data_IF_209201097513
#
_entry.id   IF_209201097513
#
_cell.length_a   1.000
_cell.length_b   1.000
_cell.length_c   1.000
_cell.angle_alpha   90.00
_cell.angle_beta   90.00
_cell.angle_gamma   90.00
#
_symmetry.space_group_name_H-M   'P 1'
#
loop_
_entity.id
_entity.type
_entity.pdbx_description
1 polymer ?
#
# COMPACT_ATOMS: atom_id res chain seq x y z
N UNK A 1 41.48 -2.67 -8.21
CA UNK A 1 41.05 -1.82 -8.46
C UNK A 1 39.70 -1.46 -8.23
N UNK A 2 39.66 -0.80 -7.35
CA UNK A 2 38.11 -0.69 -7.13
C UNK A 2 37.18 -0.49 -7.89
N UNK A 3 36.26 -1.25 -8.21
CA UNK A 3 34.70 -1.20 -8.24
C UNK A 3 34.40 0.41 -7.53
N UNK A 4 33.85 0.89 -8.47
CA UNK A 4 32.77 2.21 -7.87
C UNK A 4 31.06 1.94 -7.79
N UNK A 5 30.64 1.38 -7.11
CA UNK A 5 29.20 1.01 -7.42
C UNK A 5 28.36 2.43 -8.26
N UNK A 6 27.93 2.36 -9.64
CA UNK A 6 27.52 3.68 -10.12
C UNK A 6 26.29 3.92 -8.63
N UNK A 7 25.58 5.26 -8.58
CA UNK A 7 24.42 5.56 -7.57
C UNK A 7 22.82 4.59 -7.88
N UNK A 8 22.57 4.43 -7.19
CA UNK A 8 21.26 3.32 -7.33
C UNK A 8 20.22 4.80 -7.88
N UNK A 9 20.30 5.54 -8.19
CA UNK A 9 19.39 7.10 -8.32
C UNK A 9 19.05 7.60 -9.25
N UNK A 10 19.65 6.79 -10.66
CA UNK A 10 19.12 7.82 -11.86
C UNK A 10 17.88 7.43 -12.23
N UNK A 11 16.75 8.20 -11.93
CA UNK A 11 15.45 8.29 -12.54
C UNK A 11 15.91 8.78 -14.24
N UNK A 12 14.87 7.77 -14.56
CA UNK A 12 14.99 7.96 -16.16
C UNK A 12 13.98 9.31 -16.61
N UNK A 13 14.41 9.95 -18.25
CA UNK A 13 13.63 10.96 -18.59
C UNK A 13 12.12 10.25 -19.21
N UNK A 14 12.26 9.07 -19.20
CA UNK A 14 10.34 8.86 -19.73
C UNK A 14 9.77 8.26 -18.63
N UNK A 15 10.32 7.87 -17.52
CA UNK A 15 9.30 7.90 -16.33
C UNK A 15 9.34 9.31 -15.37
N UNK A 16 9.89 10.46 -16.14
CA UNK A 16 9.66 11.55 -14.97
C UNK A 16 8.59 12.52 -14.70
N UNK A 17 7.70 11.69 -15.51
CA UNK A 17 6.46 11.99 -14.79
C UNK A 17 5.65 11.23 -13.89
N UNK A 18 5.93 9.58 -13.70
CA UNK A 18 6.01 9.40 -12.49
C UNK A 18 6.70 9.62 -11.44
N UNK A 19 7.75 9.50 -11.52
CA UNK A 19 8.51 10.23 -10.61
C UNK A 19 8.43 11.46 -9.82
N UNK A 20 8.10 13.01 -10.59
CA UNK A 20 7.77 13.67 -10.21
C UNK A 20 6.25 13.58 -9.43
N UNK A 21 5.05 12.74 -9.75
CA UNK A 21 3.97 12.70 -8.72
C UNK A 21 4.47 11.89 -7.54
N UNK A 22 5.49 11.19 -7.26
CA UNK A 22 6.36 10.37 -6.09
C UNK A 22 6.90 11.36 -5.72
N UNK A 23 7.56 12.15 -5.79
CA UNK A 23 7.99 13.35 -4.94
C UNK A 23 6.80 14.26 -4.28
N UNK A 24 5.47 14.26 -5.15
CA UNK A 24 4.58 14.92 -4.39
C UNK A 24 4.07 14.10 -3.84
N UNK A 25 3.51 12.96 -4.14
CA UNK A 25 3.30 11.92 -2.59
C UNK A 25 4.08 11.67 -1.30
N UNK A 26 5.47 11.83 -1.89
CA UNK A 26 6.60 12.42 -0.76
C UNK A 26 6.18 13.30 0.25
N UNK A 27 6.15 14.70 -0.69
CA UNK A 27 5.99 16.22 0.29
C UNK A 27 4.29 15.84 0.76
N UNK A 28 3.00 15.44 0.06
CA UNK A 28 2.17 15.14 1.09
C UNK A 28 1.93 14.39 1.84
N UNK A 29 3.05 13.15 2.22
CA UNK A 29 3.24 12.65 3.47
C UNK A 29 3.63 13.43 4.68
N UNK A 30 4.62 14.20 4.33
CA UNK A 30 5.18 15.24 5.24
C UNK A 30 4.15 15.97 5.78
N UNK A 31 3.56 16.57 4.71
CA UNK A 31 2.48 17.74 5.06
C UNK A 31 1.28 16.82 6.05
N UNK A 32 1.31 15.66 5.79
CA UNK A 32 0.66 15.00 6.49
C UNK A 32 1.05 14.80 8.13
N UNK A 33 2.36 14.29 8.25
CA UNK A 33 2.99 14.69 9.29
C UNK A 33 3.31 15.62 10.16
N UNK A 34 3.48 17.21 9.50
CA UNK A 34 3.48 18.00 10.08
C UNK A 34 2.20 18.41 10.53
N UNK A 35 0.81 18.54 9.40
CA UNK A 35 -0.59 18.62 9.98
C UNK A 35 -1.03 17.90 11.09
N UNK A 36 -0.21 16.57 11.29
CA UNK A 36 -0.71 15.64 12.46
C UNK A 36 -0.02 16.49 13.79
N UNK A 37 1.82 16.99 14.04
CA UNK A 37 2.10 17.31 15.24
C UNK A 37 1.44 18.56 15.39
N UNK A 38 0.84 19.49 14.50
CA UNK A 38 0.02 21.24 15.14
C UNK A 38 -1.31 20.67 15.70
N UNK A 39 -1.70 18.91 15.60
CA UNK A 39 -2.87 19.01 16.09
C UNK A 39 -2.29 18.07 17.79
N UNK A 40 -0.95 18.37 17.81
CA UNK A 40 -0.75 17.39 19.29
C UNK A 40 -0.44 18.73 20.30
N UNK A 41 -1.41 17.78 21.78
CA UNK A 41 -1.59 18.81 22.60
C UNK A 41 -3.13 19.72 22.37
N UNK A 42 -3.47 19.34 21.14
CA UNK A 42 -5.46 19.76 20.72
C UNK A 42 -5.67 19.12 21.84
N UNK A 43 -7.31 19.17 22.45
CA UNK A 43 -8.39 18.58 22.55
C UNK A 43 -9.44 17.93 21.68
N UNK A 44 -8.87 16.89 20.72
CA UNK A 44 -9.04 16.46 19.63
C UNK A 44 -10.33 15.38 20.12
N UNK A 45 -9.95 14.63 20.98
CA UNK A 45 -10.65 13.61 21.49
C UNK A 45 -11.69 14.04 22.66
N UNK A 46 -12.50 12.94 23.12
CA UNK A 46 -13.51 13.44 24.11
C UNK A 46 -13.63 11.92 25.03
N UNK A 47 -13.16 11.94 26.18
CA UNK A 47 -13.87 10.35 27.10
C UNK A 47 -15.26 10.92 27.40
N UNK A 48 -16.16 9.94 26.97
CA UNK A 48 -17.35 9.94 27.69
C UNK A 48 -17.98 8.50 28.82
N UNK A 49 -18.30 8.96 30.23
CA UNK A 49 -18.23 7.99 31.19
C UNK A 49 -19.68 7.67 30.98
N UNK A 50 -20.62 6.46 30.77
CA UNK A 50 -21.75 6.37 31.34
C UNK A 50 -22.17 5.16 32.09
N UNK A 51 -22.83 5.33 33.36
CA UNK A 51 -22.98 4.41 33.97
C UNK A 51 -25.12 4.52 33.88
N UNK A 52 -25.16 2.63 33.82
CA UNK A 52 -27.10 2.55 33.71
C UNK A 52 -27.54 2.40 35.05
N UNK A 53 -28.71 2.57 34.85
CA UNK A 53 -29.32 2.37 36.33
C UNK A 53 -29.13 1.02 37.17
N UNK A 54 -29.17 -0.31 36.26
CA UNK A 54 -28.80 -1.63 36.85
C UNK A 54 -27.45 -1.65 37.32
N UNK A 55 -26.48 -0.10 36.70
CA UNK A 55 -25.16 0.21 37.69
C UNK A 55 -23.81 -0.67 36.56
N UNK A 56 -24.07 -0.65 34.96
CA UNK A 56 -23.38 -1.59 34.13
C UNK A 56 -22.77 0.00 33.81
N UNK A 57 -21.55 0.01 33.59
CA UNK A 57 -20.60 1.53 33.23
C UNK A 57 -20.00 0.98 32.22
N UNK A 58 -19.81 2.56 31.32
CA UNK A 58 -19.05 2.38 29.66
C UNK A 58 -18.39 3.09 29.66
N UNK A 59 -17.15 3.09 29.38
CA UNK A 59 -15.89 4.49 29.06
C UNK A 59 -15.90 4.16 27.36
N UNK A 60 -16.31 5.10 26.81
CA UNK A 60 -16.62 5.71 25.58
C UNK A 60 -15.19 6.78 24.85
N UNK A 61 -14.51 6.49 24.42
CA UNK A 61 -13.75 7.67 23.33
C UNK A 61 -14.55 7.83 22.05
N UNK A 62 -14.35 9.38 21.50
CA UNK A 62 -14.96 9.80 20.31
C UNK A 62 -13.74 11.10 19.85
N UNK A 63 -13.87 11.05 18.25
CA UNK A 63 -13.03 12.59 17.72
C UNK A 63 -14.49 13.43 18.18
N UNK A 64 -13.53 14.50 18.52
CA UNK A 64 -14.60 15.88 18.54
C UNK A 64 -14.38 16.65 17.35
N UNK A 65 -14.92 16.21 16.34
CA UNK A 65 -14.85 16.61 15.21
C UNK A 65 -15.40 17.79 14.62
N UNK A 66 -16.60 18.40 15.64
CA UNK A 66 -17.70 19.04 15.46
C UNK A 66 -16.99 20.99 15.70
N UNK A 67 -15.98 20.87 16.05
CA UNK A 67 -15.53 22.35 16.52
C UNK A 67 -14.18 22.63 15.72
N UNK A 68 -14.31 24.00 14.70
CA UNK A 68 -13.36 24.18 14.11
C UNK A 68 -12.31 23.73 12.75
N UNK A 69 -12.95 22.88 12.41
CA UNK A 69 -12.53 22.00 11.36
C UNK A 69 -11.07 22.00 11.47
N UNK A 70 -11.00 21.55 12.28
CA UNK A 70 -9.18 21.31 12.79
C UNK A 70 -8.21 20.24 11.77
N UNK A 71 -9.41 18.99 11.56
CA UNK A 71 -8.67 18.53 10.45
C UNK A 71 -8.32 18.40 9.16
N UNK A 72 -9.35 19.48 8.24
CA UNK A 72 -8.93 19.62 6.81
C UNK A 72 -7.88 19.70 6.31
N UNK A 73 -6.56 20.15 7.33
CA UNK A 73 -5.20 19.86 6.61
C UNK A 73 -4.54 18.45 6.49
N UNK A 74 -4.92 17.79 7.99
CA UNK A 74 -4.61 16.71 7.86
C UNK A 74 -5.54 15.42 6.54
N UNK A 75 -6.75 15.67 6.42
CA UNK A 75 -7.52 15.30 5.24
C UNK A 75 -7.16 15.51 3.74
N UNK A 76 -6.65 16.57 3.34
CA UNK A 76 -6.66 17.61 2.42
C UNK A 76 -4.72 17.09 2.04
N UNK A 77 -4.31 16.44 2.71
CA UNK A 77 -3.03 16.02 2.72
C UNK A 77 -3.10 14.89 2.41
N UNK A 78 -3.36 14.07 3.12
CA UNK A 78 -3.93 12.90 2.74
C UNK A 78 -4.54 12.10 1.53
N UNK A 79 -5.47 13.41 0.86
CA UNK A 79 -5.94 13.02 -0.07
C UNK A 79 -5.21 13.10 -1.68
N UNK A 80 -4.53 14.35 -1.38
CA UNK A 80 -3.34 14.61 -2.32
C UNK A 80 -1.92 13.15 -2.35
N UNK A 81 -2.03 12.70 -0.83
CA UNK A 81 -0.86 11.76 -1.27
C UNK A 81 -1.74 10.31 -1.29
N UNK A 82 -2.64 10.18 -1.39
CA UNK A 82 -3.31 9.14 -2.35
C UNK A 82 -3.44 9.01 -3.90
N UNK A 83 -3.85 10.66 -3.85
CA UNK A 83 -4.17 11.23 -5.99
C UNK A 83 -2.85 10.85 -6.26
N UNK A 84 -2.06 11.36 -5.73
CA UNK A 84 -0.04 11.46 -5.80
C UNK A 84 0.09 10.09 -6.42
N UNK A 85 -0.12 9.29 -5.45
CA UNK A 85 0.68 7.33 -5.60
C UNK A 85 -0.50 7.02 -6.67
N UNK A 86 -1.95 7.28 -6.67
CA UNK A 86 -2.14 7.02 -7.89
C UNK A 86 -1.95 7.43 -9.84
N UNK A 87 -1.92 8.58 -9.36
CA UNK A 87 -1.33 8.85 -10.41
C UNK A 87 0.04 8.80 -11.12
N UNK A 88 1.24 8.58 -9.80
CA UNK A 88 2.77 8.10 -10.02
C UNK A 88 2.26 6.47 -10.80
N UNK A 89 1.49 5.90 -10.38
CA UNK A 89 0.92 4.17 -11.10
C UNK A 89 0.89 4.35 -12.23
N UNK A 90 -0.17 5.30 -12.61
CA UNK A 90 -0.57 5.64 -14.10
C UNK A 90 0.16 6.27 -14.64
N UNK A 91 0.85 7.09 -14.43
CA UNK A 91 2.07 7.69 -15.34
C UNK A 91 3.27 6.41 -15.44
N UNK A 92 3.81 5.77 -14.75
CA UNK A 92 4.48 4.70 -15.10
C UNK A 92 4.07 3.72 -16.25
N UNK A 93 3.01 3.27 -16.31
CA UNK A 93 2.29 2.31 -17.53
C UNK A 93 1.92 3.17 -18.35
N UNK A 94 1.86 4.52 -18.64
CA UNK A 94 1.53 4.71 -19.56
C UNK A 94 3.06 5.68 -20.27
N UNK A 95 3.82 5.43 -19.21
CA UNK A 95 5.63 5.64 -19.97
C UNK A 95 5.57 4.47 -20.63
N UNK A 96 5.90 3.25 -19.30
CA UNK A 96 6.03 2.14 -20.07
C UNK A 96 5.06 2.06 -22.10
N UNK A 97 4.22 2.38 -21.87
CA UNK A 97 3.62 2.13 -22.86
C UNK A 97 4.12 2.95 -24.14
N UNK A 98 4.76 3.85 -23.85
CA UNK A 98 5.16 5.06 -25.05
C UNK A 98 6.19 4.37 -25.26
N UNK A 99 7.47 3.68 -24.77
CA UNK A 99 8.86 3.24 -25.14
C UNK A 99 8.11 2.10 -25.87
N UNK A 100 7.26 1.29 -25.73
CA UNK A 100 6.97 0.23 -26.90
C UNK A 100 6.35 0.57 -27.89
N UNK A 101 5.20 0.49 -27.98
CA UNK A 101 4.29 0.96 -29.18
C UNK A 101 4.45 2.32 -29.80
N UNK A 102 4.97 3.53 -29.01
CA UNK A 102 4.53 4.50 -29.52
C UNK A 102 3.34 5.03 -29.97
N UNK A 103 2.70 5.91 -29.52
CA UNK A 103 1.07 6.11 -29.79
C UNK A 103 0.43 5.57 -30.72
N UNK A 104 -0.31 4.36 -30.46
CA UNK A 104 -1.04 3.35 -30.69
C UNK A 104 -2.14 3.74 -29.87
N UNK A 105 -2.74 4.68 -30.33
CA UNK A 105 -4.37 5.36 -29.75
C UNK A 105 -5.24 3.88 -29.37
N UNK A 106 -5.49 3.63 -28.66
CA UNK A 106 -6.66 2.53 -28.99
C UNK A 106 -7.75 3.18 -29.55
N UNK A 107 -8.31 2.13 -30.66
CA UNK A 107 -9.52 2.32 -31.06
C UNK A 107 -10.54 2.77 -30.48
N UNK A 108 -10.98 4.09 -30.10
CA UNK A 108 -11.63 4.84 -29.32
C UNK A 108 -11.74 5.34 -28.06
N UNK A 109 -10.26 6.28 -28.22
CA UNK A 109 -10.15 7.53 -28.08
C UNK A 109 -9.17 7.88 -26.51
N UNK A 110 -9.77 6.91 -25.21
CA UNK A 110 -9.94 7.01 -24.23
C UNK A 110 -8.41 6.59 -23.60
N UNK A 111 -7.21 7.38 -23.55
CA UNK A 111 -6.41 7.19 -22.56
C UNK A 111 -6.90 6.40 -21.20
N UNK A 112 -6.07 5.39 -20.90
CA UNK A 112 -6.64 4.64 -19.50
C UNK A 112 -6.59 5.60 -18.43
N UNK A 113 -7.99 5.95 -17.58
CA UNK A 113 -8.44 7.08 -17.20
C UNK A 113 -7.73 6.82 -15.90
N UNK A 114 -7.10 5.86 -15.13
CA UNK A 114 -6.77 5.62 -14.10
C UNK A 114 -5.55 3.79 -14.36
N UNK A 115 -4.59 3.85 -13.41
CA UNK A 115 -4.26 3.27 -12.86
C UNK A 115 -4.99 1.79 -12.71
N UNK A 116 -4.68 0.70 -13.90
CA UNK A 116 -5.98 -0.88 -13.63
C UNK A 116 -5.71 -1.63 -12.06
N UNK A 117 -6.08 -1.34 -11.30
CA UNK A 117 -6.49 -2.34 -9.80
C UNK A 117 -7.79 -3.12 -10.29
N UNK A 118 -7.62 -3.87 -9.80
CA UNK A 118 -8.97 -4.92 -9.97
C UNK A 118 -8.81 -6.00 -8.45
N UNK A 119 -9.97 -6.49 -8.11
CA UNK A 119 -10.02 -6.71 -7.01
C UNK A 119 -10.61 -8.76 -7.12
N UNK A 120 -9.98 -8.70 -8.26
CA UNK A 120 -10.21 -10.40 -9.04
C UNK A 120 -9.54 -10.56 -10.02
N UNK A 121 -9.11 -11.86 -10.26
CA UNK A 121 -8.38 -11.98 -11.68
C UNK A 121 -9.38 -12.08 -12.57
N UNK A 122 -10.66 -12.62 -12.87
CA UNK A 122 -11.40 -12.55 -13.73
C UNK A 122 -11.60 -10.66 -14.46
N UNK A 123 -12.00 -10.15 -13.13
CA UNK A 123 -12.06 -8.21 -13.59
C UNK A 123 -10.75 -7.92 -14.80
N UNK A 124 -9.58 -8.95 -14.31
CA UNK A 124 -8.37 -8.39 -14.91
C UNK A 124 -8.24 -8.89 -16.39
N UNK A 125 -8.63 -10.56 -16.42
CA UNK A 125 -8.72 -10.71 -17.88
C UNK A 125 -9.92 -10.31 -18.49
N UNK A 126 -11.03 -9.73 -17.86
CA UNK A 126 -11.84 -9.17 -19.30
C UNK A 126 -11.40 -7.67 -19.62
N UNK A 127 -10.40 -7.24 -18.61
CA UNK A 127 -9.96 -5.96 -19.09
C UNK A 127 -8.95 -5.90 -19.95
N UNK A 128 -8.38 -6.94 -19.80
CA UNK A 128 -6.96 -7.50 -20.64
C UNK A 128 -7.84 -7.66 -22.32
N UNK A 129 -9.00 -8.81 -22.27
CA UNK A 129 -9.33 -8.87 -23.25
C UNK A 129 -10.21 -7.47 -23.85
N UNK A 130 -10.54 -6.59 -23.35
CA UNK A 130 -11.24 -5.41 -23.85
C UNK A 130 -10.08 -4.63 -24.78
N UNK A 131 -8.77 -5.04 -24.94
CA UNK A 131 -8.03 -4.54 -25.67
C UNK A 131 -7.20 -3.23 -25.12
N UNK A 132 -7.93 -2.77 -23.89
CA UNK A 132 -7.70 -1.19 -23.26
C UNK A 132 -5.59 -1.22 -22.82
N UNK A 133 -4.87 -2.62 -22.36
CA UNK A 133 -3.63 -2.42 -22.71
C UNK A 133 -2.74 -3.18 -23.93
N UNK A 134 -3.57 -2.89 -24.99
CA UNK A 134 -3.31 -3.54 -26.28
C UNK A 134 -1.61 -3.13 -26.81
N UNK A 135 -2.18 -1.33 -26.16
CA UNK A 135 -0.25 -0.78 -26.31
C UNK A 135 0.75 -1.53 -25.19
N UNK A 136 0.48 -2.26 -24.39
CA UNK A 136 1.71 -2.79 -23.21
C UNK A 136 2.20 -4.17 -24.13
N UNK A 137 3.28 -4.46 -24.28
CA UNK A 137 3.85 -5.79 -24.15
C UNK A 137 3.39 -6.94 -22.82
N UNK A 138 3.41 -8.00 -23.54
CA UNK A 138 2.89 -9.36 -22.49
C UNK A 138 3.76 -9.10 -21.32
N UNK A 139 4.36 -9.14 -20.84
CA UNK A 139 5.62 -9.06 -19.84
C UNK A 139 5.08 -7.76 -18.92
N UNK A 140 4.83 -6.48 -19.49
CA UNK A 140 3.89 -5.14 -18.65
C UNK A 140 2.47 -5.54 -18.15
N UNK A 141 1.91 -6.13 -19.06
CA UNK A 141 0.61 -6.81 -18.43
C UNK A 141 0.94 -7.93 -17.29
N UNK A 142 1.72 -8.56 -17.12
CA UNK A 142 2.59 -9.37 -16.42
C UNK A 142 2.67 -8.71 -14.98
N UNK A 143 3.67 -7.50 -15.07
CA UNK A 143 4.10 -6.53 -14.18
C UNK A 143 2.73 -6.15 -13.71
N UNK A 144 2.19 -5.69 -14.27
CA UNK A 144 0.47 -4.85 -13.89
C UNK A 144 -0.13 -6.12 -12.76
N UNK A 145 -0.36 -7.29 -13.57
CA UNK A 145 -0.82 -8.37 -12.61
C UNK A 145 -0.37 -8.54 -11.24
N UNK A 146 1.10 -8.43 -11.27
CA UNK A 146 1.63 -8.98 -9.74
C UNK A 146 0.95 -7.59 -9.00
N UNK A 147 1.23 -6.63 -9.38
CA UNK A 147 0.72 -5.44 -8.67
C UNK A 147 -0.82 -5.40 -8.08
N UNK A 148 -1.62 -6.10 -8.52
CA UNK A 148 -2.59 -6.93 -8.11
C UNK A 148 -3.45 -7.24 -6.59
N UNK A 149 -4.00 -6.53 -5.58
CA UNK A 149 -4.90 -7.12 -4.34
C UNK A 149 -4.94 -8.82 -4.66
N UNK A 150 -5.33 -9.21 -5.19
CA UNK A 150 -5.70 -11.12 -5.46
C UNK A 150 -4.65 -11.44 -6.02
N UNK A 151 -3.07 -10.85 -5.99
CA UNK A 151 -1.82 -11.48 -6.25
C UNK A 151 -1.21 -12.59 -5.15
N UNK A 152 -1.33 -13.98 -4.85
CA UNK A 152 -0.90 -14.52 -4.80
C UNK A 152 0.31 -15.56 -4.91
N UNK A 153 1.76 -15.37 -4.59
CA UNK A 153 3.01 -16.18 -4.29
C UNK A 153 2.85 -17.75 -3.92
N UNK A 154 2.95 -18.68 -4.50
CA UNK A 154 2.71 -19.73 -4.25
C UNK A 154 3.76 -20.65 -3.28
N UNK A 155 5.01 -19.92 -2.80
CA UNK A 155 6.02 -20.16 -2.50
C UNK A 155 5.59 -20.00 -0.62
N UNK A 156 5.49 -21.19 0.06
CA UNK A 156 5.27 -20.82 1.30
C UNK A 156 6.22 -20.58 2.83
N UNK A 157 7.32 -19.91 1.57
CA UNK A 157 8.26 -18.64 2.61
C UNK A 157 9.06 -17.58 1.72
N UNK A 158 7.48 -16.89 1.27
CA UNK A 158 7.52 -16.14 -0.03
C UNK A 158 7.81 -14.27 0.72
N UNK A 159 8.55 -13.49 0.63
CA UNK A 159 8.68 -11.99 1.11
C UNK A 159 7.30 -11.23 0.37
N UNK A 160 6.64 -11.61 -0.61
CA UNK A 160 5.95 -11.29 -0.99
C UNK A 160 4.11 -11.42 0.01
N UNK A 161 4.43 -12.24 0.57
CA UNK A 161 3.07 -12.35 1.76
C UNK A 161 2.79 -10.96 2.41
N UNK A 162 4.29 -10.17 2.41
CA UNK A 162 4.42 -9.15 3.21
C UNK A 162 3.52 -7.36 2.42
N UNK A 163 3.38 -8.03 1.62
CA UNK A 163 2.74 -6.57 0.36
C UNK A 163 1.79 -6.64 0.78
N UNK A 164 0.95 -8.07 0.21
CA UNK A 164 -0.57 -8.03 -0.21
C UNK A 164 -1.60 -7.38 1.08
N UNK A 165 -1.16 -6.83 2.03
CA UNK A 165 -2.06 -5.63 2.67
C UNK A 165 -2.11 -4.44 1.82
N UNK A 166 -0.98 -3.72 1.69
CA UNK A 166 -0.34 -2.81 0.88
C UNK A 166 -1.28 -2.34 -0.16
N UNK A 167 -1.00 -3.73 -1.03
CA UNK A 167 -1.58 -3.34 -2.40
C UNK A 167 -3.40 -3.26 -2.10
N UNK A 168 -3.92 -4.24 -1.11
CA UNK A 168 -5.21 -4.28 -0.79
C UNK A 168 -5.69 -2.84 -0.16
N UNK A 169 -5.27 -2.89 0.39
CA UNK A 169 -5.02 -0.86 1.31
C UNK A 169 -4.98 0.32 -0.39
N UNK A 170 -3.92 0.09 -1.19
CA UNK A 170 -3.94 0.33 -2.42
C UNK A 170 -5.29 0.69 -3.26
N UNK A 171 -5.65 -0.48 -3.49
CA UNK A 171 -7.04 -0.59 -4.18
C UNK A 171 -8.02 -0.05 -3.35
N UNK A 172 -8.19 -0.43 -2.12
CA UNK A 172 -9.47 0.52 -1.28
C UNK A 172 -9.37 1.94 -0.72
N UNK A 173 -8.34 2.51 -1.31
CA UNK A 173 -8.23 3.90 -1.18
C UNK A 173 -8.45 4.41 -2.27
N UNK A 174 -7.89 3.30 -3.75
CA UNK A 174 -8.49 3.90 -5.06
C UNK A 174 -10.04 3.95 -5.31
N UNK A 175 -10.94 3.18 -4.78
CA UNK A 175 -12.38 2.93 -4.24
C UNK A 175 -13.09 3.96 -3.64
N UNK A 176 -11.91 4.68 -2.46
CA UNK A 176 -12.90 5.29 -1.49
C UNK A 176 -12.53 7.10 -2.53
N UNK A 177 -11.39 7.37 -3.19
CA UNK A 177 -10.92 8.72 -4.04
C UNK A 177 -12.28 8.41 -5.29
N UNK A 178 -12.39 7.45 -6.08
CA UNK A 178 -13.52 7.03 -6.96
C UNK A 178 -14.53 7.50 -6.46
N UNK A 179 -14.96 7.43 -5.12
CA UNK A 179 -16.45 7.61 -4.95
C UNK A 179 -16.92 9.08 -4.42
N UNK A 180 -15.34 9.86 -4.26
CA UNK A 180 -15.08 11.27 -3.21
C UNK A 180 -15.24 10.99 -1.86
N UNK A 181 -15.57 9.62 -1.03
CA UNK A 181 -15.77 9.87 0.08
C UNK A 181 -14.84 10.12 0.88
N UNK A 182 -15.30 10.69 2.24
CA UNK A 182 -14.34 11.40 3.33
C UNK A 182 -15.08 10.95 4.65
N UNK A 183 -14.35 10.36 5.76
CA UNK A 183 -12.52 10.81 5.87
C UNK A 183 -11.65 10.17 5.09
N UNK A 184 -10.83 10.47 4.71
CA UNK A 184 -9.33 9.47 3.94
C UNK A 184 -8.71 9.15 5.10
N UNK A 185 -8.48 10.26 6.56
CA UNK A 185 -8.00 9.49 7.65
C UNK A 185 -9.20 9.23 8.48
N UNK A 186 -8.54 7.72 9.54
CA UNK A 186 -9.32 7.82 10.65
C UNK A 186 -8.28 7.52 11.68
N UNK A 187 -8.45 7.81 12.76
CA UNK A 187 -7.84 7.15 14.27
C UNK A 187 -7.93 5.97 15.13
N UNK A 188 -6.82 5.46 14.80
CA UNK A 188 -6.84 3.53 15.57
C UNK A 188 -6.69 4.32 17.08
N UNK A 189 -7.52 3.15 17.91
CA UNK A 189 -7.35 3.91 19.43
C UNK A 189 -6.77 2.68 20.04
N UNK A 190 -5.69 2.79 20.63
CA UNK A 190 -4.36 1.13 20.74
C UNK A 190 -4.25 1.70 22.29
N UNK A 191 -3.65 0.26 23.14
CA UNK A 191 -3.07 0.26 24.49
C UNK A 191 -3.64 0.82 25.37
N UNK A 192 -5.10 1.06 25.57
CA UNK A 192 -5.73 1.49 26.27
C UNK A 192 -5.42 0.19 27.88
N UNK A 193 -4.94 1.38 28.57
CA UNK A 193 -5.02 1.09 30.05
C UNK A 193 -6.29 2.01 30.93
N UNK A 194 -7.29 1.90 31.49
CA UNK A 194 -8.37 2.36 31.73
C UNK A 194 -8.37 2.79 33.18
N UNK A 195 -8.40 3.66 33.78
CA UNK A 195 -8.97 4.18 35.31
C UNK A 195 -10.03 4.38 35.81
N UNK A 196 -10.68 4.07 36.08
CA UNK A 196 -12.29 4.52 36.73
C UNK A 196 -12.10 4.28 37.98
N UNK A 197 -12.28 5.49 38.84
CA UNK A 197 -12.77 5.93 40.06
C UNK A 197 -14.17 6.38 41.00
N UNK A 198 -14.39 6.42 41.83
CA UNK A 198 -15.99 6.34 42.42
C UNK A 198 -15.57 6.81 43.76
N UNK A 199 -15.98 8.15 43.81
CA UNK A 199 -15.87 8.63 45.24
C UNK A 199 -17.46 7.79 46.49
N UNK A 200 -16.18 7.28 47.38
CA UNK A 200 -16.53 6.52 48.58
C UNK A 200 -18.15 6.58 49.39
N UNK A 201 -19.19 5.94 49.42
CA UNK A 201 -18.24 4.30 50.12
C UNK A 201 -18.57 3.01 48.37
N UNK A 202 -19.00 4.23 47.21
CA UNK A 202 -19.04 3.25 46.17
C UNK A 202 -17.99 2.89 45.33
N UNK A 203 -17.91 1.41 44.87
CA UNK A 203 -17.03 0.33 44.32
C UNK A 203 -16.86 0.24 43.06
N UNK A 204 -15.53 0.60 42.57
CA UNK A 204 -15.72 -0.04 40.78
C UNK A 204 -15.32 -1.62 40.90
N UNK A 205 -15.90 -2.11 40.90
CA UNK A 205 -15.62 -3.95 40.26
C UNK A 205 -15.75 -3.97 38.77
N UNK A 206 -14.75 -5.21 38.07
CA UNK A 206 -15.29 -5.88 37.29
C UNK A 206 -14.77 -5.04 36.14
N UNK A 207 -13.95 -3.58 35.94
CA UNK A 207 -13.24 -3.67 34.62
C UNK A 207 -12.63 -4.20 34.11
N UNK A 208 -13.14 -4.08 32.71
CA UNK A 208 -12.68 -5.21 31.65
C UNK A 208 -12.22 -3.84 30.45
N UNK A 209 -11.07 -4.14 30.03
CA UNK A 209 -10.63 -3.35 28.76
C UNK A 209 -10.99 -4.63 27.28
N UNK A 210 -11.84 -3.68 26.41
CA UNK A 210 -11.96 -4.20 25.11
C UNK A 210 -10.69 -3.74 24.22
N UNK A 211 -10.59 -4.43 23.18
CA UNK A 211 -9.56 -4.56 22.17
C UNK A 211 -9.59 -3.52 21.55
N UNK A 212 -8.16 -3.11 21.15
CA UNK A 212 -7.77 -2.15 19.96
C UNK A 212 -9.07 -1.87 19.03
N UNK A 213 -9.05 -1.05 18.26
CA UNK A 213 -10.20 -0.70 17.24
C UNK A 213 -10.03 0.93 16.34
N UNK A 214 -10.44 0.79 15.51
CA UNK A 214 -10.73 2.22 14.82
C UNK A 214 -12.18 2.53 15.54
N UNK A 215 -11.70 4.27 15.36
CA UNK A 215 -12.57 5.39 16.31
C UNK A 215 -13.28 5.83 14.67
N UNK A 216 -14.70 4.58 14.42
CA UNK A 216 -15.47 5.45 14.00
C UNK A 216 -16.66 6.05 14.55
N UNK A 217 -16.92 7.24 14.13
CA UNK A 217 -17.66 8.25 15.48
C UNK A 217 -17.66 7.69 17.00
N UNK A 218 -16.97 6.81 17.18
CA UNK A 218 -16.63 6.56 18.78
C UNK A 218 -16.18 5.26 18.46
N UNK A 219 -15.60 4.89 20.24
CA UNK A 219 -15.10 3.47 20.02
C UNK A 219 -15.53 3.31 22.35
N UNK A 220 -15.59 1.85 21.97
CA UNK A 220 -15.46 1.35 23.61
C UNK A 220 -14.76 1.05 24.22
N UNK A 221 -13.81 1.54 25.37
CA UNK A 221 -12.52 1.30 25.76
C UNK A 221 -12.77 0.34 27.30
N UNK A 222 -13.81 0.44 27.35
CA UNK A 222 -13.48 -0.49 28.68
C UNK A 222 -15.13 -0.43 29.16
N UNK A 223 -15.31 -1.80 29.73
CA UNK A 223 -16.56 -1.85 30.56
C UNK A 223 -16.58 -2.07 32.48
N UNK A 224 -17.27 -0.89 32.84
CA UNK A 224 -17.02 -1.42 34.40
C UNK A 224 -18.56 -1.66 35.12
N UNK A 225 -18.62 -2.53 36.47
CA UNK A 225 -19.76 -2.32 37.43
C UNK A 225 -19.74 -1.55 38.37
N UNK A 226 -20.72 -0.78 39.07
CA UNK A 226 -20.85 -0.15 39.97
C UNK A 226 -21.95 -0.52 40.75
N UNK A 227 -22.50 -0.13 41.71
CA UNK A 227 -23.76 -0.88 42.64
C UNK A 227 -24.90 0.34 42.00
N UNK A 228 -26.14 -0.17 41.68
CA UNK A 228 -27.14 0.43 41.00
C UNK A 228 -27.57 1.79 41.66
N UNK A 229 -27.65 2.44 40.79
CA UNK A 229 -27.57 4.90 41.24
C UNK A 229 -26.14 4.83 41.64
N UNK A 230 -25.24 3.98 41.61
CA UNK A 230 -23.85 5.14 41.87
C UNK A 230 -23.81 6.91 40.87
N UNK A 231 -23.13 7.29 41.35
CA UNK A 231 -22.91 8.14 41.44
C UNK A 231 -21.56 9.10 41.17
N UNK A 232 -20.97 10.17 40.63
CA UNK A 232 -20.14 10.74 40.65
C UNK A 232 -18.33 9.73 39.77
N UNK A 233 -18.89 8.81 39.81
CA UNK A 233 -17.95 7.75 38.77
C UNK A 233 -17.26 9.16 37.75
N UNK A 234 -15.66 8.86 37.89
CA UNK A 234 -14.86 9.50 37.30
C UNK A 234 -13.87 8.78 36.79
N UNK A 235 -13.82 8.52 34.68
CA UNK A 235 -13.34 7.65 34.03
C UNK A 235 -11.92 8.24 33.71
N UNK A 236 -10.81 7.68 33.32
CA UNK A 236 -9.40 7.96 32.44
C UNK A 236 -9.57 6.85 31.45
N UNK A 237 -9.09 6.62 30.38
CA UNK A 237 -9.19 6.09 29.24
C UNK A 237 -7.70 5.22 29.21
N UNK A 238 -7.03 6.60 29.19
CA UNK A 238 -5.37 6.14 29.55
C UNK A 238 -4.74 5.13 28.02
N UNK A 239 -5.10 5.89 26.87
CA UNK A 239 -5.00 5.03 25.30
C UNK A 239 -4.67 6.13 24.94
N UNK A 240 -3.77 5.88 24.04
CA UNK A 240 -3.19 5.91 22.55
C UNK A 240 -3.84 6.06 21.79
N UNK A 241 -3.60 7.04 20.78
CA UNK A 241 -4.44 7.58 19.13
C UNK A 241 -3.68 8.07 18.34
N UNK A 242 -3.49 7.17 17.08
CA UNK A 242 -2.37 7.47 15.95
C UNK A 242 -3.46 7.29 14.76
N UNK A 243 -3.70 8.66 14.08
CA UNK A 243 -3.64 8.41 12.64
C UNK A 243 -3.38 7.38 11.96
N UNK A 244 -4.48 6.63 11.10
CA UNK A 244 -4.17 6.06 10.08
C UNK A 244 -5.30 5.93 8.62
N UNK A 245 -4.55 5.70 7.73
CA UNK A 245 -5.61 6.10 6.30
C UNK A 245 -6.87 4.97 6.43
N UNK A 246 -8.52 5.58 6.68
CA UNK A 246 -9.41 5.21 6.55
C UNK A 246 -10.11 3.75 5.15
N UNK A 247 -9.08 2.94 5.20
CA UNK A 247 -9.41 2.15 4.60
C UNK A 247 -8.99 0.36 5.14
N UNK A 248 -9.58 -0.70 5.26
CA UNK A 248 -8.99 -1.74 5.44
C UNK A 248 -8.25 -2.23 4.60
N UNK A 249 -7.08 -2.69 4.64
CA UNK A 249 -6.95 -3.68 6.62
C UNK A 249 -6.16 -2.94 7.43
N UNK A 250 -7.41 -2.51 8.74
CA UNK A 250 -6.76 -1.85 9.39
C UNK A 250 -5.31 -2.34 10.39
N UNK A 251 -4.71 -1.54 11.18
CA UNK A 251 -3.82 -2.10 11.91
C UNK A 251 -4.32 -3.11 13.03
N UNK A 252 -3.34 -3.95 13.18
CA UNK A 252 -3.33 -4.95 14.32
C UNK A 252 -2.58 -5.24 14.83
N UNK A 253 -1.49 -4.06 15.41
CA UNK A 253 -0.36 -3.63 15.74
C UNK A 253 -0.42 -1.88 16.09
N UNK A 254 0.07 -1.41 17.36
CA UNK A 254 0.47 -0.22 17.72
C UNK A 254 1.47 0.63 16.74
N UNK A 255 1.93 -0.40 15.99
CA UNK A 255 3.24 0.33 15.25
C UNK A 255 2.53 0.49 13.62
N UNK A 256 1.55 -0.41 13.52
CA UNK A 256 0.68 0.07 12.04
C UNK A 256 -0.12 1.59 12.29
N UNK A 257 0.95 2.49 12.34
CA UNK A 257 0.22 3.88 12.27
C UNK A 257 0.37 4.28 10.98
N UNK A 258 -0.22 5.47 10.28
CA UNK A 258 0.02 6.63 9.74
C UNK A 258 0.80 6.40 8.37
N UNK A 259 2.72 6.44 9.05
CA UNK A 259 3.71 6.93 8.51
C UNK A 259 4.11 5.79 8.41
N UNK A 260 3.92 4.18 8.82
CA UNK A 260 4.40 2.73 8.36
C UNK A 260 3.02 2.62 7.10
N UNK A 261 1.70 2.83 7.09
CA UNK A 261 1.38 2.82 5.97
C UNK A 261 1.25 3.29 4.83
N UNK A 262 1.98 4.67 5.00
CA UNK A 262 2.12 5.55 3.96
C UNK A 262 3.86 5.34 3.63
N UNK A 263 4.90 4.49 4.08
CA UNK A 263 6.11 4.32 3.56
C UNK A 263 5.80 3.05 3.06
N UNK A 264 4.90 2.18 3.62
CA UNK A 264 4.74 0.98 2.81
C UNK A 264 3.95 1.03 1.35
N UNK A 265 3.10 1.97 1.33
CA UNK A 265 2.73 2.27 -0.34
C UNK A 265 3.41 2.97 -1.11
N UNK A 266 4.36 3.86 -0.52
CA UNK A 266 5.48 4.54 -1.37
C UNK A 266 6.53 3.66 -2.08
N UNK A 267 6.60 3.16 -0.95
CA UNK A 267 7.43 1.48 -1.29
C UNK A 267 7.45 0.93 -2.64
N UNK A 268 5.73 0.40 -2.43
CA UNK A 268 4.98 -0.34 -3.70
C UNK A 268 4.83 0.27 -4.70
N UNK A 269 5.20 1.71 -5.10
CA UNK A 269 4.66 2.39 -5.86
C UNK A 269 5.89 2.45 -6.85
N UNK A 270 7.17 2.76 -5.88
CA UNK A 270 8.51 3.31 -6.42
C UNK A 270 9.19 1.75 -7.26
N UNK A 271 8.88 0.84 -6.62
CA UNK A 271 9.48 -0.17 -7.24
C UNK A 271 8.62 -0.94 -8.34
N UNK A 272 6.82 -0.25 -8.46
CA UNK A 272 6.19 -0.70 -9.58
C UNK A 272 6.85 0.61 -10.55
N UNK A 273 7.27 2.24 -10.72
CA UNK A 273 7.70 2.59 -11.57
C UNK A 273 9.02 1.76 -11.84
N UNK A 274 10.11 1.46 -11.13
CA UNK A 274 11.30 0.61 -11.04
C UNK A 274 11.21 -0.54 -12.25
N UNK A 275 10.49 -1.27 -11.59
CA UNK A 275 10.06 -2.80 -12.45
C UNK A 275 9.70 -2.22 -13.94
N UNK A 276 8.67 -1.56 -13.79
CA UNK A 276 8.83 -0.70 -15.49
C UNK A 276 9.98 -0.05 -16.58
N UNK A 277 10.58 0.25 -15.49
CA UNK A 277 11.59 1.29 -15.93
C UNK A 277 13.00 -0.19 -16.23
N UNK A 278 12.74 -1.17 -15.65
CA UNK A 278 13.70 -2.42 -15.89
C UNK A 278 13.21 -3.05 -17.30
N UNK A 279 11.99 -2.82 -17.04
CA UNK A 279 11.37 -3.66 -18.99
C UNK A 279 11.95 -3.20 -19.14
N UNK A 280 11.68 -1.82 -19.46
CA UNK A 280 12.29 -1.17 -20.98
C UNK A 280 13.80 -0.74 -21.01
N UNK A 281 14.96 -1.27 -20.31
CA UNK A 281 15.88 -1.42 -20.03
C UNK A 281 17.09 -0.31 -19.37
N UNK A 282 15.76 0.77 -18.99
CA UNK A 282 16.25 1.83 -18.73
C UNK A 282 17.31 2.23 -17.05
N UNK A 283 16.88 0.84 -16.50
CA UNK A 283 17.60 0.67 -15.49
C UNK A 283 18.22 -0.33 -15.23
N UNK A 284 19.74 -0.79 -14.50
CA UNK A 284 20.60 -1.64 -14.55
C UNK A 284 19.79 -2.98 -14.06
N UNK A 285 20.04 -4.50 -14.00
CA UNK A 285 19.49 -5.27 -13.26
C UNK A 285 19.82 -5.42 -11.99
N UNK A 286 19.15 -6.31 -11.33
CA UNK A 286 19.34 -6.73 -9.76
C UNK A 286 20.18 -7.91 -9.84
N UNK A 287 20.16 -8.14 -10.49
CA UNK A 287 22.14 -9.25 -10.21
C UNK A 287 22.54 -9.76 -11.76
N UNK A 288 23.72 -10.40 -11.51
CA UNK A 288 24.73 -11.22 -12.72
C UNK A 288 24.00 -12.38 -12.84
N UNK A 289 23.88 -13.18 -13.61
CA UNK A 289 23.56 -14.48 -13.61
C UNK A 289 23.53 -15.11 -15.04
N UNK A 290 23.31 -16.62 -15.17
CA UNK A 290 23.24 -17.24 -16.22
C UNK A 290 22.58 -18.70 -15.50
N UNK A 291 21.14 -18.70 -16.71
CA UNK A 291 20.23 -19.63 -16.57
C UNK A 291 19.76 -19.89 -17.99
N UNK A 292 19.05 -20.95 -17.70
CA UNK A 292 18.53 -21.71 -19.24
C UNK A 292 16.92 -20.94 -19.13
N UNK A 293 16.81 -21.06 -20.56
CA UNK A 293 15.02 -20.36 -20.55
C UNK A 293 14.53 -21.89 -21.62
N UNK A 294 13.63 -22.29 -21.04
CA UNK A 294 12.88 -23.26 -21.51
C UNK A 294 11.77 -22.80 -21.97
N UNK A 295 11.45 -22.59 -23.69
CA UNK A 295 10.38 -22.16 -24.58
C UNK A 295 9.39 -23.04 -23.82
N UNK A 296 8.09 -22.09 -24.07
CA UNK A 296 7.05 -22.83 -23.70
C UNK A 296 6.18 -22.09 -25.46
N UNK A 297 5.54 -23.54 -25.69
CA UNK A 297 4.93 -24.27 -26.89
C UNK A 297 4.13 -22.75 -27.28
N UNK A 298 3.60 -22.20 -25.78
CA UNK A 298 1.74 -21.59 -26.28
C UNK A 298 2.39 -19.93 -26.21
N UNK A 299 3.99 -19.35 -25.22
CA UNK A 299 4.81 -17.80 -25.43
C UNK A 299 6.13 -17.81 -25.79
N UNK A 300 5.74 -17.26 -27.02
CA UNK A 300 7.21 -17.47 -27.98
C UNK A 300 8.11 -16.25 -27.11
N UNK A 301 7.42 -15.27 -26.22
CA UNK A 301 8.52 -14.31 -25.52
C UNK A 301 8.87 -14.79 -23.86
N UNK A 302 8.02 -15.49 -23.46
CA UNK A 302 8.39 -15.84 -22.27
C UNK A 302 8.63 -17.20 -22.06
N UNK A 303 9.89 -17.77 -21.29
CA UNK A 303 10.22 -19.27 -21.33
C UNK A 303 10.32 -19.87 -19.74
N UNK A 304 9.93 -20.97 -19.32
CA UNK A 304 10.08 -21.55 -18.04
C UNK A 304 11.34 -21.20 -17.84
N UNK A 305 11.92 -20.20 -16.67
CA UNK A 305 13.52 -21.13 -16.08
C UNK A 305 13.34 -22.28 -14.79
N UNK A 306 14.37 -23.09 -16.20
CA UNK A 306 14.98 -24.34 -15.11
C UNK A 306 15.57 -23.64 -13.89
N UNK A 307 15.00 -23.96 -12.77
CA UNK A 307 15.65 -23.32 -11.70
C UNK A 307 16.31 -24.35 -10.98
N UNK A 308 16.81 -25.51 -11.35
CA UNK A 308 17.37 -26.83 -10.74
C UNK A 308 19.10 -26.94 -10.88
N UNK A 309 19.65 -26.06 -11.55
CA UNK A 309 20.67 -26.09 -11.88
C UNK A 309 21.46 -24.60 -11.40
N UNK A 310 20.51 -23.43 -10.86
CA UNK A 310 20.89 -22.48 -10.85
C UNK A 310 20.39 -21.73 -9.31
N UNK A 311 21.20 -21.55 -7.87
CA UNK A 311 20.45 -21.39 -6.88
C UNK A 311 20.83 -19.94 -6.51
N UNK A 312 21.12 -19.03 -7.74
CA UNK A 312 21.36 -17.66 -7.41
C UNK A 312 20.01 -17.03 -7.88
N UNK A 313 19.25 -17.72 -8.69
CA UNK A 313 18.29 -17.31 -9.22
C UNK A 313 17.24 -17.10 -7.84
N UNK A 314 17.20 -18.42 -7.03
CA UNK A 314 15.76 -18.65 -6.49
C UNK A 314 16.40 -17.67 -5.19
N UNK A 315 17.84 -17.56 -4.95
CA UNK A 315 18.23 -16.20 -4.03
C UNK A 315 17.79 -14.82 -4.64
N UNK A 316 18.27 -14.70 -5.69
CA UNK A 316 17.81 -13.16 -6.13
C UNK A 316 16.41 -12.81 -6.15
N UNK A 317 15.47 -13.90 -6.56
CA UNK A 317 14.08 -13.48 -6.48
C UNK A 317 13.26 -13.73 -4.68
N UNK A 318 14.17 -14.69 -3.61
CA UNK A 318 13.90 -14.55 -3.09
C UNK A 318 13.95 -13.49 -2.01
N UNK A 319 15.04 -12.67 -2.37
CA UNK A 319 15.45 -11.28 -1.60
C UNK A 319 14.51 -9.92 -2.33
N UNK A 320 13.65 -10.15 -3.61
CA UNK A 320 12.35 -9.47 -4.16
C UNK A 320 11.05 -9.51 -3.26
N UNK A 321 10.84 -8.36 -2.97
CA UNK A 321 9.28 -8.28 -1.96
C UNK A 321 8.39 -8.68 -3.01
N UNK A 322 8.60 -8.59 -4.70
CA UNK A 322 7.55 -8.71 -5.57
C UNK A 322 8.20 -9.78 -6.42
N UNK A 323 9.08 -10.77 -6.10
CA UNK A 323 9.41 -11.99 -7.17
C UNK A 323 9.61 -11.13 -8.69
N UNK A 324 10.50 -9.91 -8.38
CA UNK A 324 10.87 -9.68 -9.86
C UNK A 324 12.65 -9.97 -9.61
N UNK A 325 13.27 -10.06 -10.62
CA UNK A 325 14.14 -10.10 -10.87
C UNK A 325 14.84 -9.84 -12.11
N UNK A 326 16.19 -8.97 -12.25
CA UNK A 326 16.29 -8.75 -13.74
C UNK A 326 17.91 -9.22 -13.81
N UNK A 327 18.02 -10.11 -14.53
CA UNK A 327 19.92 -10.85 -14.42
C UNK A 327 20.25 -10.25 -16.18
N UNK A 328 21.72 -10.29 -15.85
CA UNK A 328 22.49 -10.07 -17.23
C UNK A 328 23.05 -11.66 -17.27
N UNK A 329 23.16 -11.53 -18.52
CA UNK A 329 23.73 -13.21 -18.90
C UNK A 329 24.60 -12.58 -20.22
N UNK A 330 25.99 -12.31 -20.21
CA UNK A 330 26.53 -11.48 -21.25
C UNK A 330 25.94 -10.31 -21.87
N UNK A 331 25.42 -10.07 -22.82
CA UNK A 331 24.96 -8.69 -23.64
C UNK A 331 23.40 -9.30 -23.22
N UNK A 332 22.70 -9.71 -23.02
CA UNK A 332 21.50 -10.18 -22.87
C UNK A 332 20.74 -10.07 -21.72
N UNK A 333 20.02 -8.68 -21.15
CA UNK A 333 18.98 -8.51 -20.74
C UNK A 333 17.82 -9.37 -20.02
N UNK A 334 17.93 -10.34 -19.21
CA UNK A 334 16.49 -10.55 -19.08
C UNK A 334 15.96 -10.25 -17.57
N UNK A 335 14.66 -10.41 -18.00
CA UNK A 335 13.60 -9.99 -16.73
C UNK A 335 13.16 -11.61 -16.00
N UNK A 336 13.15 -11.59 -14.93
CA UNK A 336 12.68 -12.76 -14.27
C UNK A 336 11.33 -12.63 -13.68
N UNK A 337 10.04 -13.16 -13.49
CA UNK A 337 8.72 -13.25 -12.66
C UNK A 337 8.15 -14.27 -12.04
N UNK A 338 8.21 -14.74 -10.99
CA UNK A 338 7.32 -15.66 -10.07
C UNK A 338 6.11 -15.32 -10.29
N UNK A 339 5.50 -16.73 -10.89
CA UNK A 339 4.03 -17.25 -10.98
C UNK A 339 3.84 -18.08 -10.03
N UNK A 340 2.53 -17.90 -9.79
CA UNK A 340 1.74 -19.39 -9.07
C UNK A 340 2.15 -20.69 -9.18
N UNK A 341 2.26 -20.82 -10.81
CA UNK A 341 2.92 -22.01 -11.57
C UNK A 341 4.46 -22.04 -11.93
N UNK A 342 5.26 -21.14 -11.73
CA UNK A 342 6.90 -21.32 -11.65
C UNK A 342 7.47 -19.96 -11.83
N UNK A 343 8.49 -20.07 -12.17
CA UNK A 343 9.70 -18.81 -12.58
C UNK A 343 9.48 -18.83 -14.13
N UNK A 344 9.05 -17.38 -14.78
CA UNK A 344 9.03 -17.37 -16.41
C UNK A 344 10.10 -16.39 -16.61
N UNK A 345 11.24 -16.42 -17.61
CA UNK A 345 12.19 -15.34 -18.27
C UNK A 345 11.73 -15.19 -19.37
N UNK A 346 12.54 -13.95 -19.67
CA UNK A 346 12.51 -13.36 -20.81
C UNK A 346 13.49 -12.39 -21.09
N UNK A 347 14.56 -12.62 -22.50
CA UNK A 347 15.17 -11.45 -22.85
C UNK A 347 14.05 -10.28 -23.23
N UNK A 348 15.14 -9.17 -22.42
CA UNK A 348 13.99 -7.99 -22.36
C UNK A 348 15.02 -7.10 -24.15
N UNK A 349 14.34 -6.47 -24.64
CA UNK A 349 14.91 -5.66 -25.47
C UNK A 349 15.45 -4.64 -25.72
N UNK A 350 16.63 -3.95 -26.32
CA UNK A 350 16.91 -2.40 -25.98
C UNK A 350 15.55 -1.78 -26.58
N UNK A 351 15.88 -0.55 -25.51
CA UNK A 351 14.80 0.57 -25.60
C UNK A 351 15.71 1.46 -26.88
N UNK A 352 14.97 2.23 -27.97
CA UNK A 352 15.40 2.29 -28.67
C UNK A 352 14.93 3.62 -28.59
N UNK A 353 16.32 4.95 -28.42
CA UNK A 353 16.19 6.39 -28.26
C UNK A 353 14.79 6.66 -29.59
N UNK A 354 14.63 7.56 -28.74
CA UNK A 354 13.43 8.25 -29.23
C UNK A 354 13.59 9.18 -31.11
#
# INVERSE_FOLDING_TARGET
MGVEPLPDDRRSGEFSSAWSMFDEATDAMRAMASAWNELVGSELFRSSVYVDDDGMGCLDVLVDEYEEHRLESLERAAGQFVDALLGCARAAVLAAEHCVSRPLRSPGGEHLPRFPLFGTVSEFLDFVESGALAGLRPDQIQLIEQFQPYYRSRVDDDPHQSMQPVLTRLFNLAALRERNTSPVVSFWAHSACPMVEADPPVVVTELECLPDGVLVDWHRVATFRTPPGASGIRANPNIAFDPILNVEPWPDDPDGNIDVQCHGLLRVVEELIRAFERSVRLRPPLTEGHFRLVPLEDDPLWARVDISETPDIEAGLRNSDLGLATYRAGDDFIMLVQRPDGIYGRILPMAKPL
#
